data_IF_063739109027
#
_entry.id   IF_063739109027
#
_cell.length_a   1.000
_cell.length_b   1.000
_cell.length_c   1.000
_cell.angle_alpha   90.00
_cell.angle_beta   90.00
_cell.angle_gamma   90.00
#
_symmetry.space_group_name_H-M   'P 1'
#
loop_
_entity.id
_entity.type
_entity.pdbx_description
1 polymer ?
#
# COMPACT_ATOMS: atom_id res chain seq x y z
N UNK A 1 -1.82 -1.75 21.27
CA UNK A 1 -0.42 -1.79 21.00
C UNK A 1 0.20 -0.49 20.07
N UNK A 2 1.69 -0.30 19.85
CA UNK A 2 1.96 0.21 19.20
C UNK A 2 2.62 -0.18 17.98
N UNK A 3 2.26 -0.07 16.85
CA UNK A 3 2.98 -0.49 15.98
C UNK A 3 4.10 0.37 15.38
N UNK A 4 5.45 -0.33 15.04
CA UNK A 4 6.52 0.08 14.85
C UNK A 4 7.34 -0.79 13.95
N UNK A 5 8.48 0.23 12.92
CA UNK A 5 9.09 -0.82 11.98
C UNK A 5 10.02 -2.06 12.89
N UNK A 6 10.19 -2.20 13.97
CA UNK A 6 10.35 -3.32 14.70
C UNK A 6 8.99 -4.62 15.21
N UNK A 7 7.98 -4.35 14.53
CA UNK A 7 7.02 -5.14 14.59
C UNK A 7 7.31 -5.77 13.37
N UNK A 8 6.93 -7.29 13.80
CA UNK A 8 6.73 -8.22 12.47
C UNK A 8 5.48 -8.01 11.69
N UNK A 9 5.21 -8.45 10.74
CA UNK A 9 4.02 -8.54 9.81
C UNK A 9 2.99 -9.24 10.47
N UNK A 10 2.84 -10.47 11.20
CA UNK A 10 2.08 -10.93 11.34
C UNK A 10 1.45 -10.13 12.69
N UNK A 11 2.60 -9.56 13.56
CA UNK A 11 1.90 -8.76 14.99
C UNK A 11 1.03 -7.22 14.44
N UNK A 12 1.58 -6.94 13.30
CA UNK A 12 1.39 -5.71 12.55
C UNK A 12 -0.21 -6.34 11.90
N UNK A 13 -0.38 -7.34 11.72
CA UNK A 13 -1.89 -7.52 10.56
C UNK A 13 -2.74 -7.90 11.86
N UNK A 14 -1.81 -8.74 13.15
CA UNK A 14 -3.15 -9.10 14.26
C UNK A 14 -3.47 -7.54 14.68
N UNK A 15 -3.19 -6.57 14.82
CA UNK A 15 -3.02 -5.10 15.44
C UNK A 15 -4.22 -4.64 14.44
N UNK A 16 -3.80 -4.26 13.48
CA UNK A 16 -5.00 -3.94 11.67
C UNK A 16 -6.06 -4.63 12.05
N UNK A 17 -6.10 -6.06 12.54
CA UNK A 17 -7.42 -6.36 12.10
C UNK A 17 -8.35 -6.11 13.77
N UNK A 18 -7.58 -6.12 14.79
CA UNK A 18 -7.96 -5.44 16.07
C UNK A 18 -8.94 -4.41 16.16
N UNK A 19 -7.63 -3.30 15.13
CA UNK A 19 -8.68 -2.32 15.07
C UNK A 19 -10.20 -1.92 13.79
N UNK A 20 -9.60 -2.86 13.35
CA UNK A 20 -10.89 -2.93 12.24
C UNK A 20 -12.28 -3.28 12.80
N UNK A 21 -11.93 -4.57 13.84
CA UNK A 21 -13.04 -5.12 14.36
C UNK A 21 -13.62 -3.76 15.60
N UNK A 22 -12.35 -3.57 15.96
CA UNK A 22 -13.29 -2.18 16.94
C UNK A 22 -14.18 -1.34 16.10
N UNK A 23 -13.29 -0.48 15.41
CA UNK A 23 -13.99 0.44 14.08
C UNK A 23 -15.75 -0.28 13.81
N UNK A 24 -15.36 -1.13 13.60
CA UNK A 24 -16.94 -2.23 13.00
C UNK A 24 -18.31 -1.93 14.25
N UNK A 25 -17.47 -2.04 15.42
CA UNK A 25 -18.01 -2.62 16.65
C UNK A 25 -18.72 -1.24 17.56
N UNK A 26 -17.92 -0.15 16.99
CA UNK A 26 -18.10 1.69 17.30
C UNK A 26 -19.54 1.58 16.63
N UNK A 27 -19.49 1.25 15.46
CA UNK A 27 -20.79 1.33 14.29
C UNK A 27 -21.87 0.68 14.36
N UNK A 28 -21.71 -0.15 15.67
CA UNK A 28 -23.00 -1.24 15.57
C UNK A 28 -23.05 -2.38 14.32
N UNK A 29 -21.93 -2.59 14.01
CA UNK A 29 -22.23 -3.56 12.50
C UNK A 29 -21.47 -5.20 12.81
N UNK A 30 -22.76 -6.01 13.02
CA UNK A 30 -21.83 -7.12 12.27
C UNK A 30 -20.77 -7.25 11.37
N UNK A 31 -20.18 -8.62 11.26
CA UNK A 31 -19.29 -8.84 10.49
C UNK A 31 -20.47 -9.15 9.08
N UNK A 32 -21.24 -9.10 9.19
CA UNK A 32 -22.21 -9.95 8.47
C UNK A 32 -22.56 -8.62 7.60
N UNK A 33 -22.86 -7.36 8.11
CA UNK A 33 -23.34 -6.11 7.90
C UNK A 33 -22.47 -5.82 7.28
N UNK A 34 -21.02 -5.57 8.09
CA UNK A 34 -20.04 -5.24 7.28
C UNK A 34 -19.50 -5.41 5.78
N UNK A 35 -19.62 -6.55 5.95
CA UNK A 35 -19.06 -7.49 4.40
C UNK A 35 -19.97 -7.29 3.63
N UNK A 36 -21.44 -7.26 4.02
CA UNK A 36 -22.39 -7.17 2.65
C UNK A 36 -22.10 -5.61 2.41
N UNK A 37 -22.12 -4.69 3.25
CA UNK A 37 -21.80 -3.30 2.77
C UNK A 37 -20.76 -3.16 2.02
N UNK A 38 -19.49 -3.56 2.25
CA UNK A 38 -18.15 -3.27 1.68
C UNK A 38 -18.02 -4.59 0.32
N UNK A 39 -19.22 -5.24 0.24
CA UNK A 39 -19.36 -5.95 -0.90
C UNK A 39 -17.93 -7.26 -1.00
N UNK A 40 -18.22 -7.77 0.15
CA UNK A 40 -17.01 -8.72 0.49
C UNK A 40 -17.56 -10.03 1.11
N UNK A 41 -16.90 -11.34 0.91
CA UNK A 41 -17.75 -12.32 2.09
C UNK A 41 -17.44 -12.35 3.29
N UNK A 42 -18.61 -12.65 4.34
CA UNK A 42 -17.64 -13.10 5.38
C UNK A 42 -17.04 -13.29 6.00
N UNK A 43 -16.71 -14.63 5.05
CA UNK A 43 -15.51 -15.03 5.07
C UNK A 43 -13.75 -14.32 5.21
N UNK A 44 -14.01 -13.91 4.13
CA UNK A 44 -12.66 -12.61 3.91
C UNK A 44 -12.84 -11.38 5.02
N UNK A 45 -14.02 -11.10 5.71
CA UNK A 45 -13.84 -10.00 6.62
C UNK A 45 -13.27 -10.69 7.56
N UNK A 46 -14.02 -12.30 7.73
CA UNK A 46 -13.69 -12.59 9.56
C UNK A 46 -11.56 -12.99 9.26
N UNK A 47 -10.95 -13.10 8.62
CA UNK A 47 -9.98 -13.60 8.30
C UNK A 47 -9.07 -12.08 8.12
N UNK A 48 -9.05 -11.17 7.73
CA UNK A 48 -9.13 -9.57 8.10
C UNK A 48 -9.09 -9.20 9.45
N UNK A 49 -9.96 -9.75 10.35
CA UNK A 49 -10.02 -9.12 11.81
C UNK A 49 -9.47 -9.67 12.59
N UNK A 50 -9.05 -11.43 12.02
CA UNK A 50 -8.36 -11.90 12.80
C UNK A 50 -6.61 -12.10 12.62
N UNK A 51 -6.27 -11.13 11.49
CA UNK A 51 -4.82 -11.01 11.41
C UNK A 51 -4.17 -11.91 10.14
N UNK A 52 -4.98 -12.45 9.45
CA UNK A 52 -4.70 -13.43 8.47
C UNK A 52 -3.75 -12.95 7.55
N UNK A 53 -2.72 -13.38 7.29
CA UNK A 53 -1.70 -13.08 6.05
C UNK A 53 -1.78 -12.84 4.95
N UNK A 54 -3.25 -13.63 4.54
CA UNK A 54 -2.99 -13.39 2.90
C UNK A 54 -4.74 -12.82 2.78
N UNK A 55 -4.16 -11.26 3.24
CA UNK A 55 -5.32 -10.28 3.30
C UNK A 55 -5.50 -9.61 1.76
N UNK A 56 -6.74 -9.59 0.59
CA UNK A 56 -6.36 -8.46 -0.36
C UNK A 56 -6.51 -7.11 0.41
N UNK A 57 -5.92 -6.46 -0.60
CA UNK A 57 -5.69 -5.14 -0.64
C UNK A 57 -6.93 -4.16 -0.90
N UNK A 58 -7.65 -4.52 -1.68
CA UNK A 58 -8.74 -4.65 -2.13
C UNK A 58 -10.26 -4.81 -1.05
N UNK A 59 -9.75 -5.66 -0.57
CA UNK A 59 -11.00 -5.79 0.48
C UNK A 59 -11.16 -5.27 1.57
N UNK A 60 -9.54 -5.15 1.86
CA UNK A 60 -9.44 -3.75 3.17
C UNK A 60 -10.09 -2.36 2.67
N UNK A 61 -9.85 -2.12 1.65
CA UNK A 61 -9.94 -0.83 1.09
C UNK A 61 -11.30 -0.95 1.66
N UNK A 62 -12.43 -1.57 0.82
CA UNK A 62 -13.78 -1.89 0.84
C UNK A 62 -14.31 -1.64 2.47
N UNK A 63 -13.70 -2.44 2.86
CA UNK A 63 -14.05 -2.78 4.46
C UNK A 63 -13.79 -0.67 5.19
N UNK A 64 -12.79 -0.69 4.99
CA UNK A 64 -12.41 0.69 5.21
C UNK A 64 -13.09 2.19 5.13
N UNK A 65 -13.67 1.96 3.28
CA UNK A 65 -14.58 2.85 2.85
C UNK A 65 -15.73 2.46 3.61
N UNK A 66 -16.27 1.57 3.88
CA UNK A 66 -17.80 1.55 4.92
C UNK A 66 -17.44 2.61 6.17
N UNK A 67 -16.29 2.01 6.88
CA UNK A 67 -16.20 2.53 8.40
C UNK A 67 -15.94 3.28 8.26
N UNK A 68 -15.68 4.63 6.88
CA UNK A 68 -15.50 6.07 7.02
C UNK A 68 -13.82 6.41 7.33
N UNK A 69 -12.61 5.06 7.12
CA UNK A 69 -10.98 5.15 7.48
C UNK A 69 -10.35 5.82 6.17
N UNK A 70 -11.22 5.81 5.04
CA UNK A 70 -10.87 6.11 3.84
C UNK A 70 -9.29 7.12 4.10
N UNK A 71 -10.01 8.19 4.53
CA UNK A 71 -9.23 9.31 5.00
C UNK A 71 -7.68 9.73 5.64
N UNK A 72 -7.66 8.37 6.17
CA UNK A 72 -6.38 7.89 6.81
C UNK A 72 -5.82 7.33 5.95
N UNK A 73 -5.69 7.07 4.90
CA UNK A 73 -5.01 6.50 3.44
C UNK A 73 -4.06 7.55 3.04
N UNK A 74 -5.19 8.73 3.15
CA UNK A 74 -3.79 10.27 2.68
C UNK A 74 -2.79 9.93 3.46
N UNK A 75 -2.99 9.92 4.68
CA UNK A 75 -2.01 10.23 5.71
C UNK A 75 -0.77 9.28 5.99
N UNK A 76 -1.51 7.68 5.71
CA UNK A 76 -0.37 7.33 5.17
C UNK A 76 0.51 7.09 4.29
N UNK A 77 -0.22 7.72 2.94
CA UNK A 77 0.39 7.40 1.28
C UNK A 77 0.10 8.97 1.12
N UNK A 78 1.29 10.15 1.66
CA UNK A 78 0.23 11.24 0.84
C UNK A 78 1.05 11.42 -0.88
N UNK A 79 -0.09 12.03 -1.02
CA UNK A 79 0.17 12.48 -2.96
C UNK A 79 1.95 13.15 -2.47
N UNK A 80 2.30 12.90 -3.88
CA UNK A 80 3.72 13.51 -3.76
C UNK A 80 3.75 14.84 -3.77
N UNK A 81 4.21 15.72 -2.86
CA UNK A 81 3.99 17.28 -3.40
C UNK A 81 4.92 17.82 -4.17
N UNK A 82 5.14 18.72 -5.31
CA UNK A 82 5.93 19.06 -6.06
C UNK A 82 7.08 20.04 -5.43
N UNK A 83 7.77 19.78 -5.49
CA UNK A 83 8.90 20.45 -4.78
C UNK A 83 9.28 21.45 -6.18
N UNK A 84 10.02 22.50 -5.55
CA UNK A 84 10.14 23.78 -6.40
C UNK A 84 11.36 23.11 -7.62
N UNK A 85 12.24 22.60 -6.96
CA UNK A 85 13.53 21.86 -7.46
C UNK A 85 13.49 20.74 -8.41
N UNK A 86 12.86 20.13 -8.02
CA UNK A 86 12.30 18.63 -8.67
C UNK A 86 11.67 19.48 -9.83
N UNK A 87 10.72 20.49 -10.06
CA UNK A 87 9.80 20.93 -10.92
C UNK A 87 11.11 21.41 -11.98
N UNK A 88 11.61 22.06 -11.42
CA UNK A 88 12.88 22.79 -12.41
C UNK A 88 13.31 21.52 -12.54
N UNK A 89 14.27 20.54 -12.63
CA UNK A 89 15.13 19.74 -13.21
C UNK A 89 14.06 18.83 -13.89
N UNK A 90 12.84 18.38 -13.35
CA UNK A 90 12.32 17.65 -14.12
C UNK A 90 11.26 17.97 -15.41
N UNK A 91 11.36 19.12 -15.51
CA UNK A 91 10.41 20.40 -16.52
C UNK A 91 8.93 19.69 -16.00
N UNK A 92 8.82 19.43 -14.80
CA UNK A 92 7.20 19.25 -14.01
C UNK A 92 6.92 17.42 -14.49
N UNK A 93 7.67 16.61 -14.86
CA UNK A 93 7.58 15.91 -15.35
C UNK A 93 8.00 14.68 -13.89
N UNK A 94 6.89 13.99 -13.70
CA UNK A 94 7.35 12.81 -12.78
C UNK A 94 8.36 11.77 -12.77
N UNK A 95 9.04 11.17 -12.26
CA UNK A 95 9.16 10.05 -11.68
C UNK A 95 8.46 8.64 -12.19
N UNK A 96 9.00 8.38 -13.15
CA UNK A 96 8.04 6.66 -12.86
C UNK A 96 8.57 5.59 -12.56
N UNK A 97 9.83 5.48 -12.69
CA UNK A 97 10.72 4.64 -11.78
C UNK A 97 11.93 5.25 -10.91
N UNK A 98 12.44 4.44 -9.74
CA UNK A 98 13.41 4.63 -8.95
C UNK A 98 14.68 4.69 -9.79
N UNK A 99 15.82 5.64 -9.47
CA UNK A 99 16.73 5.05 -9.99
C UNK A 99 18.08 4.46 -9.31
N UNK A 100 18.57 3.34 -9.30
CA UNK A 100 19.24 2.79 -8.73
C UNK A 100 20.59 3.57 -8.01
N UNK A 101 20.90 2.38 -6.88
CA UNK A 101 21.80 3.69 -6.41
C UNK A 101 22.99 3.77 -7.03
N UNK A 102 23.99 4.66 -7.10
CA UNK A 102 24.89 4.45 -8.00
C UNK A 102 24.71 5.09 -9.36
N UNK A 103 23.56 5.43 -9.30
CA UNK A 103 22.98 6.22 -11.21
C UNK A 103 24.09 6.17 -11.92
N UNK A 104 24.13 5.73 -12.86
CA UNK A 104 25.10 6.78 -13.56
C UNK A 104 24.59 8.42 -14.32
N UNK A 105 26.15 9.06 -14.53
CA UNK A 105 25.43 10.44 -15.28
C UNK A 105 24.51 10.13 -16.01
N UNK A 106 23.40 11.20 -16.28
CA UNK A 106 22.38 11.30 -17.14
C UNK A 106 23.70 11.84 -18.60
N UNK A 107 22.82 10.79 -19.38
CA UNK A 107 23.58 10.66 -20.42
C UNK A 107 24.14 9.33 -20.71
N UNK A 108 24.61 8.58 -19.78
CA UNK A 108 25.43 7.17 -19.81
C UNK A 108 24.65 6.31 -19.78
N UNK A 109 24.33 5.88 -20.80
CA UNK A 109 22.99 4.94 -20.66
C UNK A 109 23.42 3.64 -20.37
N UNK A 110 23.59 3.47 -19.42
CA UNK A 110 23.93 2.17 -19.04
C UNK A 110 24.25 1.02 -19.88
N UNK A 111 24.86 1.42 -20.26
CA UNK A 111 24.47 0.53 -21.39
C UNK A 111 24.20 -0.17 -21.61
N UNK A 112 24.52 -0.39 -21.84
CA UNK A 112 24.21 -1.17 -22.53
C UNK A 112 24.06 -1.57 -22.39
N UNK A 113 23.87 -1.72 -22.49
CA UNK A 113 23.96 -2.89 -22.26
C UNK A 113 23.12 -3.35 -22.47
N UNK A 114 23.55 -3.49 -22.77
CA UNK A 114 23.59 -4.22 -22.22
C UNK A 114 23.16 -5.16 -22.59
N UNK A 115 23.03 -4.62 -22.49
CA UNK A 115 22.76 -5.53 -22.63
C UNK A 115 22.25 -6.25 -22.83
N UNK A 116 22.82 -6.70 -23.62
CA UNK A 116 21.85 -7.46 -22.26
C UNK A 116 21.70 -8.12 -22.61
N UNK A 117 22.09 -8.51 -22.43
CA UNK A 117 20.99 -9.11 -22.02
C UNK A 117 20.19 -9.27 -22.51
N UNK A 118 20.06 -9.69 -22.21
CA UNK A 118 19.18 -9.99 -22.28
C UNK A 118 18.41 -10.86 -21.86
N UNK A 119 18.55 -10.96 -22.29
CA UNK A 119 17.90 -11.47 -21.72
C UNK A 119 17.41 -11.92 -22.19
N UNK A 120 17.46 -12.05 -22.85
CA UNK A 120 17.28 -12.00 -22.33
C UNK A 120 17.30 -11.77 -22.58
N UNK A 121 18.00 -11.77 -23.09
CA UNK A 121 17.97 -11.28 -22.82
C UNK A 121 17.78 -11.29 -23.09
N UNK A 122 18.53 -11.25 -23.82
CA UNK A 122 18.38 -10.69 -23.58
C UNK A 122 17.88 -10.76 -23.61
N UNK A 123 18.55 -10.54 -24.14
CA UNK A 123 18.13 -9.99 -23.94
C UNK A 123 18.17 -10.04 -23.77
#
# INVERSE_FOLDING_TARGET
MKMTNQSSDEVILGELGSRLAQARLERNLTQAQLATQAGISKRTLERMESGATATQMSAFIRACRVLGLLDNFEMLLPEPGPSPIAQLKLGGRKRRRASGTGAPAPGQVASPPQSPWTWGERT
#
